data_IF_621718992362
#
_entry.id   IF_621718992362
#
_cell.length_a   1.000
_cell.length_b   1.000
_cell.length_c   1.000
_cell.angle_alpha   90.00
_cell.angle_beta   90.00
_cell.angle_gamma   90.00
#
_symmetry.space_group_name_H-M   'P 1'
#
loop_
_entity.id
_entity.type
_entity.pdbx_description
1 polymer ?
#
# COMPACT_ATOMS: atom_id res chain seq x y z
N UNK A 1 -34.69 9.24 11.53
CA UNK A 1 -33.18 9.82 11.22
C UNK A 1 -33.01 9.68 9.85
N UNK A 2 -33.15 10.58 8.96
CA UNK A 2 -32.32 10.49 7.74
C UNK A 2 -31.09 11.04 7.69
N UNK A 3 -30.01 10.11 7.11
CA UNK A 3 -28.70 11.04 7.16
C UNK A 3 -28.40 11.57 5.75
N UNK A 4 -28.38 12.38 5.29
CA UNK A 4 -28.11 12.91 3.93
C UNK A 4 -26.62 13.22 3.78
N UNK A 5 -26.51 12.08 3.15
CA UNK A 5 -25.10 11.86 2.79
C UNK A 5 -24.87 12.32 1.49
N UNK A 6 -24.63 13.73 1.06
CA UNK A 6 -24.25 14.47 0.18
C UNK A 6 -22.11 14.15 0.02
N UNK A 7 -22.39 12.41 -0.57
CA UNK A 7 -20.95 12.10 -0.91
C UNK A 7 -20.64 13.10 -2.06
N UNK A 8 -20.11 14.03 -2.04
CA UNK A 8 -19.15 14.75 -2.89
C UNK A 8 -18.08 13.98 -3.87
N UNK A 9 -18.80 12.86 -5.09
CA UNK A 9 -18.24 12.18 -5.80
C UNK A 9 -17.46 13.48 -6.70
N UNK A 10 -16.25 13.93 -6.32
CA UNK A 10 -15.35 14.91 -7.71
C UNK A 10 -15.38 13.57 -8.53
N UNK A 11 -16.31 13.71 -10.09
CA UNK A 11 -16.20 12.95 -10.95
C UNK A 11 -14.80 14.05 -11.64
N UNK A 12 -13.72 12.78 -11.87
CA UNK A 12 -12.72 13.42 -12.69
C UNK A 12 -13.19 14.39 -13.88
N UNK A 13 -13.09 15.99 -13.87
CA UNK A 13 -13.18 16.79 -15.09
C UNK A 13 -11.44 16.17 -15.63
N UNK A 14 -11.17 16.14 -17.31
CA UNK A 14 -10.03 15.60 -17.03
C UNK A 14 -9.22 16.46 -17.58
N UNK A 15 -8.55 17.21 -16.68
CA UNK A 15 -7.17 18.07 -17.61
C UNK A 15 -6.57 18.70 -16.54
N UNK A 16 -5.27 17.30 -15.91
CA UNK A 16 -4.98 17.75 -14.86
C UNK A 16 -3.22 17.06 -15.14
N UNK A 17 -2.73 17.38 -16.42
CA UNK A 17 -1.34 16.32 -16.75
C UNK A 17 -0.34 17.38 -16.09
N UNK A 18 -0.29 17.84 -15.04
CA UNK A 18 1.07 18.45 -13.95
C UNK A 18 1.19 18.28 -12.59
N UNK A 19 -0.03 18.51 -11.81
CA UNK A 19 0.06 18.17 -10.31
C UNK A 19 -0.39 17.07 -9.80
N UNK A 20 -1.44 16.49 -10.69
CA UNK A 20 -1.91 15.33 -10.40
C UNK A 20 -1.29 13.43 -10.10
N UNK A 21 -0.37 13.96 -10.37
CA UNK A 21 0.95 13.03 -10.12
C UNK A 21 2.19 12.76 -9.47
N UNK A 22 2.02 13.80 -8.49
CA UNK A 22 2.49 13.92 -7.74
C UNK A 22 1.91 14.18 -6.36
N UNK A 23 0.57 14.85 -6.57
CA UNK A 23 -0.76 14.42 -4.98
C UNK A 23 -1.41 13.29 -5.14
N UNK A 24 -1.20 11.85 -6.12
CA UNK A 24 -1.59 10.41 -6.12
C UNK A 24 -0.58 9.82 -5.52
N UNK A 25 0.46 10.18 -6.00
CA UNK A 25 1.67 9.42 -5.07
C UNK A 25 1.77 9.53 -3.89
N UNK A 26 1.91 10.94 -3.32
CA UNK A 26 1.42 11.42 -1.80
C UNK A 26 0.18 10.72 -1.38
N UNK A 27 -0.70 10.54 -1.59
CA UNK A 27 -2.25 9.81 -1.28
C UNK A 27 -1.65 8.27 -1.23
N UNK A 28 -1.29 7.42 -2.56
CA UNK A 28 -1.04 6.03 -2.49
C UNK A 28 -0.21 6.27 -0.82
N UNK A 29 1.30 6.52 -1.34
CA UNK A 29 1.74 6.34 -0.01
C UNK A 29 1.08 6.58 1.34
N UNK A 30 0.87 7.54 1.34
CA UNK A 30 0.27 7.57 2.67
C UNK A 30 -1.29 6.44 3.19
N UNK A 31 -1.66 6.19 1.63
CA UNK A 31 -2.56 4.85 1.86
C UNK A 31 -1.88 3.84 2.17
N UNK A 32 -0.84 3.59 1.91
CA UNK A 32 0.06 2.97 2.13
C UNK A 32 0.56 2.46 3.62
N UNK A 33 1.58 3.79 3.88
CA UNK A 33 1.25 3.65 5.82
C UNK A 33 0.57 2.98 6.99
N UNK A 34 -0.78 3.62 5.85
CA UNK A 34 -2.23 4.11 6.98
C UNK A 34 -2.28 2.31 6.92
N UNK A 35 -2.78 1.55 5.64
CA UNK A 35 -2.92 0.16 5.75
C UNK A 35 -1.37 -1.25 6.18
N UNK A 36 -0.63 -0.53 5.57
CA UNK A 36 0.92 -1.08 6.19
C UNK A 36 1.99 -0.54 6.65
N UNK A 37 1.75 -0.24 7.96
CA UNK A 37 2.87 0.53 8.63
C UNK A 37 3.93 0.13 8.78
N UNK A 38 4.79 1.10 8.40
CA UNK A 38 6.82 0.63 8.60
C UNK A 38 6.84 -0.26 9.98
N UNK A 39 6.79 0.31 10.87
CA UNK A 39 7.30 -0.63 12.33
C UNK A 39 6.29 -1.80 12.10
N UNK A 40 5.50 -2.00 11.44
CA UNK A 40 4.85 -3.46 11.81
C UNK A 40 5.25 -4.38 10.59
N UNK A 41 5.71 -3.77 9.51
CA UNK A 41 6.43 -4.36 8.34
C UNK A 41 8.03 -5.02 9.08
N UNK A 42 8.38 -4.02 9.23
CA UNK A 42 10.13 -4.11 10.32
C UNK A 42 9.59 -5.20 11.54
N UNK A 43 8.57 -5.50 11.82
CA UNK A 43 8.22 -6.16 13.65
C UNK A 43 8.02 -7.97 12.67
N UNK A 44 7.25 -7.72 11.81
CA UNK A 44 6.78 -8.93 11.01
C UNK A 44 7.75 -9.68 10.08
N UNK A 45 8.45 -8.75 9.52
CA UNK A 45 10.26 -9.13 8.70
C UNK A 45 11.63 -9.77 9.77
N UNK A 46 11.42 -9.14 10.93
CA UNK A 46 12.23 -9.34 12.39
C UNK A 46 12.69 -10.66 12.56
N UNK A 47 11.30 -11.29 12.11
CA UNK A 47 11.57 -12.66 12.59
C UNK A 47 11.83 -13.50 11.28
N UNK A 48 11.81 -13.57 10.34
CA UNK A 48 11.82 -14.25 9.16
C UNK A 48 12.98 -14.07 8.58
N UNK A 49 13.92 -15.11 7.87
CA UNK A 49 15.34 -15.22 7.59
C UNK A 49 15.34 -14.74 6.07
N UNK A 50 16.63 -14.17 5.68
CA UNK A 50 16.40 -13.46 4.20
C UNK A 50 15.75 -14.82 2.82
N UNK A 51 16.44 -15.99 3.42
CA UNK A 51 15.89 -16.81 2.27
C UNK A 51 14.16 -16.89 2.35
N UNK A 52 13.43 -17.24 3.78
CA UNK A 52 12.23 -17.03 3.29
C UNK A 52 11.35 -15.80 2.62
N UNK A 53 12.33 -14.93 2.63
CA UNK A 53 11.43 -13.31 1.69
C UNK A 53 11.25 -13.59 0.14
N UNK A 54 12.20 -14.58 -0.47
CA UNK A 54 12.15 -14.90 -2.11
C UNK A 54 10.86 -16.07 -2.24
N UNK A 55 10.14 -16.28 -1.22
CA UNK A 55 9.14 -17.24 -1.71
C UNK A 55 8.08 -16.79 -1.28
N UNK A 56 7.33 -16.83 -3.03
CA UNK A 56 5.90 -16.32 -2.46
C UNK A 56 4.95 -16.19 -1.53
N UNK A 57 4.90 -17.70 -0.94
CA UNK A 57 4.19 -17.70 0.15
C UNK A 57 4.36 -16.49 0.97
N UNK A 58 5.31 -16.47 1.37
CA UNK A 58 5.89 -15.33 2.71
C UNK A 58 4.82 -13.84 1.90
N UNK A 59 4.69 -13.70 0.68
CA UNK A 59 4.26 -12.39 0.36
C UNK A 59 2.94 -12.21 0.18
N UNK A 60 2.45 -13.64 0.28
CA UNK A 60 0.67 -13.81 -0.21
C UNK A 60 0.46 -13.51 1.35
N UNK A 61 1.00 -14.44 2.48
CA UNK A 61 0.67 -14.51 3.59
C UNK A 61 0.65 -13.11 4.49
N UNK A 62 1.79 -12.08 3.73
CA UNK A 62 1.83 -10.75 4.69
C UNK A 62 0.12 -10.37 4.21
N UNK A 63 0.34 -10.12 2.87
CA UNK A 63 -0.69 -9.29 1.86
C UNK A 63 -2.12 -9.82 2.34
N UNK A 64 -2.66 -11.05 3.20
CA UNK A 64 -3.72 -11.63 3.87
C UNK A 64 -3.82 -10.93 5.12
N UNK A 65 -2.65 -10.78 5.66
CA UNK A 65 -2.18 -9.84 6.92
C UNK A 65 -2.64 -8.83 7.41
N UNK A 66 -2.40 -7.90 6.46
CA UNK A 66 -2.65 -6.42 5.91
C UNK A 66 -3.52 -6.25 5.41
N UNK A 67 -4.79 -7.07 5.10
CA UNK A 67 -5.60 -7.16 3.66
C UNK A 67 -5.97 -6.40 2.65
N UNK A 68 -4.71 -6.31 2.20
CA UNK A 68 -4.09 -5.84 0.71
C UNK A 68 -4.08 -6.51 -0.24
N UNK A 69 -3.93 -5.94 -1.51
CA UNK A 69 -3.86 -7.56 -2.88
C UNK A 69 -2.29 -7.49 -2.42
N UNK A 70 -1.69 -8.80 -3.17
CA UNK A 70 -0.27 -9.28 -3.10
C UNK A 70 0.56 -8.51 -3.85
N UNK A 71 0.27 -7.64 -4.86
CA UNK A 71 0.62 -6.72 -5.56
C UNK A 71 1.06 -4.97 -4.84
N UNK A 72 0.30 -4.49 -3.81
CA UNK A 72 0.08 -3.29 -2.88
C UNK A 72 1.41 -3.60 -1.90
N UNK A 73 1.31 -5.39 -1.42
CA UNK A 73 2.15 -5.88 -0.74
C UNK A 73 4.10 -5.61 -1.35
N UNK A 74 3.46 -6.10 -2.64
CA UNK A 74 5.10 -6.21 -3.15
C UNK A 74 5.44 -4.83 -3.66
N UNK A 75 4.60 -3.90 -3.93
CA UNK A 75 5.06 -2.16 -4.17
C UNK A 75 5.63 -1.41 -3.12
N UNK A 76 4.85 -2.15 -1.49
CA UNK A 76 5.47 -1.80 -0.36
C UNK A 76 6.71 -2.29 -0.20
N UNK A 77 7.05 -3.57 -0.03
CA UNK A 77 8.57 -4.09 0.10
C UNK A 77 9.30 -3.69 -0.71
N UNK A 78 8.81 -3.32 -2.01
CA UNK A 78 9.99 -2.69 -2.99
C UNK A 78 10.55 -1.38 -2.48
N UNK A 79 9.63 -0.87 -1.92
CA UNK A 79 9.71 0.84 -1.71
C UNK A 79 10.79 0.67 -0.41
N UNK A 80 10.26 -0.64 0.50
CA UNK A 80 11.17 -0.19 1.71
C UNK A 80 12.36 -0.55 1.94
N UNK A 81 12.93 -1.15 0.39
CA UNK A 81 13.95 -1.87 -0.38
C UNK A 81 14.19 -3.45 0.40
N UNK A 82 13.05 -4.03 0.70
CA UNK A 82 13.05 -5.63 1.41
C UNK A 82 13.25 -6.13 -0.07
N UNK A 83 12.79 -6.24 -1.23
CA UNK A 83 12.48 -6.97 -2.77
C UNK A 83 12.69 -5.89 -3.65
N UNK A 84 13.32 -6.62 -4.89
CA UNK A 84 13.25 -5.54 -6.08
C UNK A 84 12.44 -6.10 -7.10
N UNK A 85 12.36 -5.00 -7.97
CA UNK A 85 11.18 -4.92 -8.83
C UNK A 85 11.32 -5.65 -10.31
#
# INVERSE_FOLDING_TARGET
MHIDRQFQVNLRDGNSSSGESAEEKEANLFAAELLMPVRFIQQDLAEVDALDLEHDDMLTELAKKYQVSVQAMTFRLAYLGYIQL
#
